data_IF_960093990237
#
_entry.id   IF_960093990237
#
_cell.length_a   1.000
_cell.length_b   1.000
_cell.length_c   1.000
_cell.angle_alpha   90.00
_cell.angle_beta   90.00
_cell.angle_gamma   90.00
#
_symmetry.space_group_name_H-M   'P 1'
#
loop_
_entity.id
_entity.type
_entity.pdbx_description
1 polymer ?
#
# COMPACT_ATOMS: atom_id res chain seq x y z
N UNK A 1 -1.84 -21.53 -17.38
CA UNK A 1 -2.41 -20.16 -17.57
C UNK A 1 -1.37 -19.05 -17.28
N UNK A 2 -0.99 -18.61 -17.36
CA UNK A 2 -0.07 -17.09 -16.68
C UNK A 2 -1.68 -16.21 -15.86
N UNK A 3 -0.94 -15.81 -14.69
CA UNK A 3 -1.72 -15.15 -13.59
C UNK A 3 -1.20 -13.53 -13.17
N UNK A 4 -1.40 -12.60 -14.21
CA UNK A 4 -0.73 -11.31 -13.43
C UNK A 4 -1.82 -10.84 -12.49
N UNK A 5 -1.18 -10.28 -10.87
CA UNK A 5 -2.19 -9.62 -9.95
C UNK A 5 -1.77 -8.26 -9.79
N UNK A 6 -2.89 -7.37 -10.40
CA UNK A 6 -2.58 -6.17 -11.04
C UNK A 6 -3.00 -4.54 -9.28
N UNK A 7 -3.99 -5.56 -8.43
CA UNK A 7 -3.85 -5.14 -7.22
C UNK A 7 -3.78 -5.56 -6.16
N UNK A 8 -4.23 -7.05 -6.11
CA UNK A 8 -4.68 -7.76 -4.65
C UNK A 8 -3.19 -7.51 -4.23
N UNK A 9 -3.34 -7.44 -2.62
CA UNK A 9 -2.05 -8.00 -1.75
C UNK A 9 -1.85 -8.67 -1.26
N UNK A 10 -2.42 -9.50 -1.21
CA UNK A 10 -2.58 -10.65 0.02
C UNK A 10 -1.24 -11.62 -0.21
N UNK A 11 -0.19 -11.48 0.90
CA UNK A 11 0.68 -12.35 1.10
C UNK A 11 0.66 -13.69 0.52
N UNK A 12 0.03 -14.54 0.97
CA UNK A 12 0.01 -15.90 0.12
C UNK A 12 0.20 -15.96 -1.25
N UNK A 13 -0.06 -15.04 -2.23
CA UNK A 13 0.21 -14.82 -3.80
C UNK A 13 1.12 -14.99 -4.13
N UNK A 14 2.48 -14.39 -3.33
CA UNK A 14 3.98 -14.29 -3.75
C UNK A 14 4.23 -15.38 -2.89
N UNK A 15 3.67 -15.67 -1.64
CA UNK A 15 4.48 -16.47 -0.58
C UNK A 15 3.71 -17.72 -0.92
N UNK A 16 2.72 -18.41 0.01
CA UNK A 16 2.55 -19.59 -0.28
C UNK A 16 2.09 -20.53 -1.45
N UNK A 17 1.44 -19.06 -1.98
CA UNK A 17 0.93 -19.64 -2.96
C UNK A 17 1.30 -19.43 -4.27
N UNK A 18 3.35 -18.90 -4.07
CA UNK A 18 3.87 -18.92 -5.16
C UNK A 18 4.12 -20.00 -6.26
N UNK A 19 3.98 -19.58 -7.65
CA UNK A 19 3.99 -20.39 -9.12
C UNK A 19 4.95 -19.85 -10.20
N UNK A 20 5.71 -20.28 -11.28
CA UNK A 20 6.46 -19.96 -11.68
C UNK A 20 5.15 -18.91 -12.68
N UNK A 21 4.11 -18.79 -12.64
CA UNK A 21 2.89 -18.55 -13.29
C UNK A 21 2.16 -17.37 -12.97
N UNK A 22 2.85 -17.18 -11.66
CA UNK A 22 1.82 -16.04 -11.18
C UNK A 22 2.59 -15.02 -10.47
N UNK A 23 1.92 -13.61 -11.06
CA UNK A 23 2.93 -12.30 -11.17
C UNK A 23 1.91 -11.22 -10.53
N UNK A 24 2.87 -10.56 -9.65
CA UNK A 24 2.28 -9.24 -9.46
C UNK A 24 2.85 -8.25 -9.55
N UNK A 25 2.26 -7.14 -9.67
CA UNK A 25 2.54 -5.83 -10.12
C UNK A 25 2.44 -4.75 -9.45
N UNK A 26 1.93 -5.01 -8.04
CA UNK A 26 1.03 -3.87 -7.21
C UNK A 26 2.11 -4.13 -6.14
N UNK A 27 2.12 -4.77 -4.60
CA UNK A 27 2.23 -4.70 -3.56
C UNK A 27 2.22 -5.86 -2.76
N UNK A 28 2.90 -6.13 -1.72
CA UNK A 28 2.06 -7.33 -0.54
C UNK A 28 1.46 -6.25 0.62
N UNK A 29 0.71 -6.87 1.00
CA UNK A 29 -0.17 -5.98 1.96
C UNK A 29 1.01 -5.66 3.07
N UNK A 30 1.96 -6.50 3.52
CA UNK A 30 3.20 -6.03 4.30
C UNK A 30 3.69 -5.75 4.19
N UNK A 31 4.26 -5.09 2.81
CA UNK A 31 5.18 -3.93 2.50
C UNK A 31 4.57 -2.82 2.98
N UNK A 32 3.55 -1.88 2.57
CA UNK A 32 3.11 -0.97 3.41
C UNK A 32 2.99 -0.43 4.37
N UNK A 33 2.62 -1.62 5.33
CA UNK A 33 2.83 -2.11 6.85
C UNK A 33 3.97 -1.80 7.30
N UNK A 34 5.44 -2.70 6.81
CA UNK A 34 6.25 -2.53 6.93
C UNK A 34 7.34 -1.34 7.05
N UNK A 35 6.70 -0.52 5.83
CA UNK A 35 7.71 0.61 5.93
C UNK A 35 6.89 1.62 6.63
N UNK A 36 5.51 1.79 6.73
CA UNK A 36 4.86 2.79 8.35
C UNK A 36 5.66 2.14 9.63
N UNK A 37 6.08 1.07 9.77
CA UNK A 37 6.71 0.67 10.98
C UNK A 37 8.09 1.38 10.61
N UNK A 38 8.82 1.02 10.13
CA UNK A 38 10.38 2.08 10.09
C UNK A 38 10.34 3.09 9.97
N UNK A 39 9.32 3.71 9.57
CA UNK A 39 8.74 5.16 10.15
C UNK A 39 8.96 5.83 11.28
N UNK A 40 8.16 5.31 11.96
CA UNK A 40 7.37 5.66 13.14
C UNK A 40 8.88 4.86 14.35
N UNK A 41 9.86 4.12 14.49
CA UNK A 41 10.84 3.74 14.63
C UNK A 41 11.92 4.45 14.26
N UNK A 42 12.09 5.47 13.20
CA UNK A 42 13.21 6.01 12.47
C UNK A 42 12.16 7.76 13.70
N UNK A 43 11.36 8.27 13.75
CA UNK A 43 10.84 9.40 14.29
C UNK A 43 10.77 8.77 15.83
N UNK A 44 11.20 7.94 16.59
CA UNK A 44 11.48 7.64 17.74
C UNK A 44 10.19 7.16 19.02
N UNK A 45 9.15 7.38 17.84
CA UNK A 45 8.12 6.53 18.66
C UNK A 45 7.81 5.54 19.35
N UNK A 46 7.28 5.58 20.74
CA UNK A 46 7.80 4.26 21.66
C UNK A 46 6.19 3.42 21.59
N UNK A 47 5.22 4.02 21.18
CA UNK A 47 3.85 3.75 22.05
C UNK A 47 2.80 3.76 20.34
N UNK A 48 2.02 2.29 20.08
CA UNK A 48 1.03 2.50 18.95
C UNK A 48 0.36 1.40 19.36
N UNK A 49 -1.27 1.93 19.04
CA UNK A 49 -2.17 1.24 18.86
C UNK A 49 -2.73 0.74 17.26
N UNK A 50 -3.21 -0.25 17.04
CA UNK A 50 -3.21 -0.80 15.27
C UNK A 50 -4.81 -0.83 15.80
N UNK A 51 -5.17 -0.55 14.61
CA UNK A 51 -6.73 -0.75 14.80
C UNK A 51 -7.14 -1.13 12.71
N UNK A 52 -7.99 -2.15 12.37
CA UNK A 52 -8.04 -2.82 11.23
C UNK A 52 -9.44 -3.60 11.47
N UNK A 53 -9.85 -3.66 9.99
CA UNK A 53 -10.67 -5.17 9.99
C UNK A 53 -10.20 -5.92 10.20
N UNK A 54 -10.69 -7.22 10.53
CA UNK A 54 -10.66 -8.63 11.23
C UNK A 54 -10.73 -9.37 9.77
N UNK A 55 -9.35 -9.58 8.92
CA UNK A 55 -9.69 -10.29 7.80
C UNK A 55 -7.77 -9.86 7.02
N UNK A 56 -7.79 -11.29 6.03
CA UNK A 56 -6.18 -11.07 5.63
C UNK A 56 -5.24 -9.94 5.71
N UNK A 57 -5.63 -9.25 4.76
CA UNK A 57 -4.98 -8.15 4.73
C UNK A 57 -5.22 -7.08 5.71
N UNK A 58 -6.21 -6.81 6.50
CA UNK A 58 -5.60 -5.85 7.79
C UNK A 58 -4.70 -6.96 9.00
N UNK A 59 -4.37 -8.17 8.92
CA UNK A 59 -3.97 -8.74 10.10
C UNK A 59 -2.15 -8.80 9.10
N UNK A 60 -2.01 -9.28 8.08
CA UNK A 60 -0.75 -9.11 7.14
C UNK A 60 -0.19 -7.64 7.17
N UNK A 61 -0.52 -6.91 6.71
CA UNK A 61 -0.58 -4.67 7.41
C UNK A 61 -0.23 -4.56 8.81
N UNK A 62 -0.67 -5.29 9.77
CA UNK A 62 -0.37 -4.84 10.84
C UNK A 62 0.70 -5.92 11.44
N UNK A 63 0.98 -7.08 10.76
CA UNK A 63 2.18 -7.42 10.56
C UNK A 63 3.26 -7.11 10.73
N UNK A 64 3.38 -6.56 8.97
CA UNK A 64 4.56 -5.49 8.49
C UNK A 64 4.42 -4.77 9.53
N UNK A 65 3.46 -4.19 10.02
CA UNK A 65 3.87 -2.64 11.01
C UNK A 65 4.39 -3.15 12.42
N UNK A 66 4.07 -4.12 12.99
CA UNK A 66 4.60 -4.31 14.09
C UNK A 66 6.31 -5.22 13.76
N UNK A 67 6.62 -5.75 12.72
CA UNK A 67 7.88 -6.65 12.51
C UNK A 67 8.92 -5.20 12.07
N UNK A 68 8.36 -3.98 11.53
CA UNK A 68 9.73 -3.09 11.88
C UNK A 68 9.53 -2.27 12.45
N UNK A 69 8.45 -1.68 13.42
CA UNK A 69 8.45 -1.09 14.61
C UNK A 69 9.03 -1.29 16.05
N UNK A 70 8.39 -2.65 16.36
CA UNK A 70 8.79 -3.50 17.03
C UNK A 70 10.85 -3.92 17.24
N UNK A 71 11.31 -3.94 15.85
CA UNK A 71 12.68 -4.25 15.65
C UNK A 71 13.18 -2.87 15.58
N UNK A 72 12.66 -2.05 15.40
CA UNK A 72 12.89 -0.96 15.77
C UNK A 72 13.17 0.30 16.95
N UNK A 73 12.25 -0.59 18.51
CA UNK A 73 12.21 -0.62 19.90
C UNK A 73 11.33 0.25 20.04
N UNK A 74 10.38 0.59 18.95
CA UNK A 74 8.98 0.46 19.58
C UNK A 74 7.81 -0.79 20.39
N UNK A 75 6.60 -0.11 20.56
CA UNK A 75 5.79 -1.45 20.93
C UNK A 75 4.32 -1.09 20.61
N UNK A 76 3.58 -2.22 20.09
CA UNK A 76 2.36 -2.18 19.84
C UNK A 76 1.67 -2.69 21.05
N UNK A 77 1.07 -1.62 21.81
CA UNK A 77 0.19 -1.89 23.15
C UNK A 77 -1.32 -2.35 23.16
N UNK A 78 -2.11 -2.06 22.02
CA UNK A 78 -2.76 -2.76 22.08
C UNK A 78 -3.32 -2.95 20.42
N UNK A 79 -3.78 -4.19 19.76
CA UNK A 79 -4.58 -4.82 18.64
C UNK A 79 -5.80 -4.55 18.21
N UNK A 80 -6.55 -3.33 18.23
CA UNK A 80 -7.87 -3.67 17.79
C UNK A 80 -8.78 -3.88 16.36
N UNK A 81 -9.29 -4.74 16.48
CA UNK A 81 -10.11 -5.04 14.81
C UNK A 81 -11.67 -5.56 15.36
N UNK A 82 -12.03 -5.14 14.15
CA UNK A 82 -13.44 -5.48 13.97
C UNK A 82 -14.10 -6.25 13.00
N UNK A 83 -14.99 -6.88 12.85
CA UNK A 83 -15.29 -7.96 11.98
C UNK A 83 -15.78 -6.86 9.83
N UNK A 84 -15.16 -7.20 9.22
CA UNK A 84 -15.33 -7.04 7.89
C UNK A 84 -16.74 -7.01 7.44
N UNK A 85 -17.29 -6.45 6.41
CA UNK A 85 -16.96 -5.05 6.64
C UNK A 85 -17.46 -3.59 7.87
N UNK A 86 -17.98 -4.23 9.01
CA UNK A 86 -18.58 -3.28 9.73
C UNK A 86 -17.37 -1.76 10.28
N UNK A 87 -18.47 -0.91 10.23
CA UNK A 87 -17.65 0.88 10.46
C UNK A 87 -17.94 1.47 12.01
N UNK A 88 -18.51 0.70 12.82
CA UNK A 88 -18.74 0.78 14.28
C UNK A 88 -17.56 1.24 15.08
N UNK A 89 -17.53 2.38 14.99
CA UNK A 89 -16.35 2.65 15.39
C UNK A 89 -16.00 3.05 17.07
N UNK A 90 -17.02 3.63 17.35
CA UNK A 90 -17.15 4.66 18.44
C UNK A 90 -16.53 3.99 20.09
N UNK A 91 -16.91 2.58 20.13
CA UNK A 91 -16.11 1.95 21.51
C UNK A 91 -14.41 1.35 21.42
N UNK A 92 -13.89 1.37 20.16
CA UNK A 92 -12.52 1.14 19.83
C UNK A 92 -12.09 2.67 19.61
N UNK A 93 -12.90 3.83 19.19
CA UNK A 93 -11.75 5.14 19.62
C UNK A 93 -11.81 5.28 21.42
N UNK A 94 -12.64 5.29 21.47
CA UNK A 94 -12.79 5.20 23.61
C UNK A 94 -11.81 4.42 23.61
N UNK A 95 -11.42 3.06 23.27
CA UNK A 95 -10.25 2.14 23.93
C UNK A 95 -8.80 2.99 23.46
N UNK A 96 -9.11 3.76 22.41
CA UNK A 96 -7.76 4.51 21.58
C UNK A 96 -7.46 5.88 22.51
N UNK A 97 -8.67 6.55 23.20
CA UNK A 97 -8.71 7.70 23.75
C UNK A 97 -7.67 7.21 25.55
N UNK A 98 -8.05 6.22 26.20
CA UNK A 98 -7.78 5.58 26.95
C UNK A 98 -6.39 5.04 27.17
N UNK A 99 -5.98 4.56 26.17
CA UNK A 99 -4.80 3.71 26.02
C UNK A 99 -3.97 5.09 25.80
N UNK A 100 -4.20 6.10 25.67
CA UNK A 100 -3.14 7.22 25.13
C UNK A 100 -1.63 6.14 24.13
N UNK A 101 -1.40 6.24 23.29
CA UNK A 101 -0.61 6.16 22.58
C UNK A 101 -0.30 7.10 22.10
N UNK A 102 1.34 7.06 21.60
CA UNK A 102 1.66 7.82 20.81
C UNK A 102 1.40 7.70 19.14
N UNK A 103 1.23 7.05 18.59
CA UNK A 103 0.75 6.87 17.74
C UNK A 103 -0.25 5.92 17.55
N UNK A 104 -1.22 5.99 16.69
CA UNK A 104 -2.28 5.21 15.85
C UNK A 104 -1.78 4.55 14.33
N UNK A 105 -2.13 3.43 14.19
CA UNK A 105 -1.67 2.94 12.69
C UNK A 105 -3.17 2.15 12.19
N UNK A 106 -3.60 2.32 11.35
CA UNK A 106 -4.53 1.72 10.94
C UNK A 106 -4.44 1.08 9.13
N UNK A 107 -5.40 0.64 8.72
CA UNK A 107 -5.77 -0.14 7.70
C UNK A 107 -7.34 0.06 7.88
N UNK A 108 -7.85 0.74 7.09
CA UNK A 108 -9.24 0.74 6.02
C UNK A 108 -9.32 1.57 5.00
N UNK A 109 -10.45 1.10 4.35
CA UNK A 109 -10.19 1.35 2.53
C UNK A 109 -11.56 2.03 1.80
N UNK A 110 -11.95 2.44 1.01
CA UNK A 110 -13.34 3.41 0.43
C UNK A 110 -14.20 3.65 1.74
N UNK A 111 -15.26 3.15 1.75
CA UNK A 111 -16.32 4.36 2.41
C UNK A 111 -16.23 4.08 3.68
N UNK A 112 -15.05 3.27 4.59
CA UNK A 112 -14.84 2.34 5.76
C UNK A 112 -13.87 3.22 6.19
N UNK A 113 -12.61 3.54 5.67
CA UNK A 113 -11.79 4.61 5.34
C UNK A 113 -11.99 6.06 5.74
N UNK A 114 -13.18 6.60 4.97
CA UNK A 114 -14.15 7.56 5.33
C UNK A 114 -14.65 7.93 6.08
N UNK A 115 -15.22 6.94 6.56
CA UNK A 115 -15.85 7.48 8.19
C UNK A 115 -14.88 6.61 9.42
N UNK A 116 -14.29 5.93 9.29
CA UNK A 116 -12.80 6.43 10.47
C UNK A 116 -12.11 7.06 10.37
N UNK A 117 -11.76 7.96 9.44
CA UNK A 117 -10.97 9.17 9.74
C UNK A 117 -12.20 10.22 9.92
N UNK A 118 -13.15 10.42 9.82
CA UNK A 118 -14.35 11.23 10.01
C UNK A 118 -14.39 11.31 11.23
N UNK A 119 -14.63 10.20 12.12
CA UNK A 119 -15.33 9.64 13.49
C UNK A 119 -13.44 9.60 14.36
N UNK A 120 -12.63 9.23 14.06
CA UNK A 120 -11.31 9.62 15.00
C UNK A 120 -11.27 11.18 14.81
N UNK A 121 -11.62 12.18 13.78
CA UNK A 121 -11.28 13.23 14.23
C UNK A 121 -12.19 14.08 14.99
N UNK A 122 -13.31 13.83 14.50
CA UNK A 122 -14.50 13.91 15.82
C UNK A 122 -14.82 13.39 17.17
N UNK A 123 -14.40 12.47 17.37
CA UNK A 123 -13.84 12.02 18.77
C UNK A 123 -12.23 12.54 19.24
N UNK A 124 -11.96 13.84 18.66
CA UNK A 124 -10.73 14.88 18.88
C UNK A 124 -9.75 13.85 19.32
N UNK A 125 -9.25 12.85 18.73
CA UNK A 125 -8.52 12.04 18.81
C UNK A 125 -7.04 12.45 17.88
N UNK A 126 -7.62 13.50 17.10
CA UNK A 126 -6.67 14.10 15.79
C UNK A 126 -5.35 14.83 16.48
N UNK A 127 -6.42 15.42 17.37
CA UNK A 127 -5.08 16.43 18.20
C UNK A 127 -3.95 16.22 18.91
N UNK A 128 -4.54 15.60 19.74
CA UNK A 128 -3.45 14.60 20.37
C UNK A 128 -2.71 13.44 20.17
N UNK A 129 -3.04 12.54 19.26
CA UNK A 129 -2.65 11.11 18.89
C UNK A 129 -2.54 11.15 17.18
N UNK A 130 -1.54 11.35 16.94
CA UNK A 130 -1.40 11.33 15.26
C UNK A 130 -1.97 9.92 14.55
N UNK A 131 -2.81 9.98 13.25
CA UNK A 131 -2.76 8.79 12.74
C UNK A 131 -1.91 8.94 11.37
N UNK A 132 -1.73 7.39 11.59
CA UNK A 132 -0.95 7.12 10.74
C UNK A 132 -1.80 5.31 9.73
N UNK A 133 -1.35 5.72 8.65
CA UNK A 133 -2.12 4.16 7.85
C UNK A 133 -1.28 3.60 6.40
N UNK A 134 -1.83 2.67 6.12
CA UNK A 134 -1.43 2.57 4.32
C UNK A 134 -2.52 3.18 3.64
N UNK A 135 -2.07 3.43 2.65
CA UNK A 135 -2.26 4.24 1.68
C UNK A 135 -4.12 4.37 1.13
N UNK A 136 -4.54 3.20 1.43
CA UNK A 136 -5.80 2.98 1.30
C UNK A 136 -6.40 3.44 2.15
N UNK A 137 -5.81 4.02 3.55
CA UNK A 137 -6.21 5.07 3.94
C UNK A 137 -7.10 6.26 3.70
N UNK A 138 -6.33 6.55 2.57
CA UNK A 138 -6.67 8.39 1.66
C UNK A 138 -6.48 8.17 0.46
N UNK A 139 -6.34 6.83 -0.52
CA UNK A 139 -6.22 7.14 -1.71
C UNK A 139 -8.04 6.94 -2.15
N UNK A 140 -8.51 7.63 -2.88
CA UNK A 140 -9.83 7.64 -3.61
C UNK A 140 -10.31 7.98 -2.48
N UNK A 141 -10.75 8.50 -1.58
CA UNK A 141 -11.45 9.20 -0.21
C UNK A 141 -11.12 10.57 0.42
N UNK A 142 -10.05 11.17 -0.15
CA UNK A 142 -9.57 12.61 0.43
C UNK A 142 -11.07 13.60 0.38
N UNK A 143 -11.56 13.66 -1.12
CA UNK A 143 -12.82 15.01 -1.26
C UNK A 143 -13.47 14.37 -0.20
N UNK A 144 -14.05 12.87 0.25
CA UNK A 144 -15.49 12.94 1.21
C UNK A 144 -14.90 12.89 2.57
N UNK A 145 -13.58 12.44 2.56
CA UNK A 145 -12.95 12.86 4.43
C UNK A 145 -12.55 14.18 4.27
N UNK A 146 -12.64 15.20 3.64
CA UNK A 146 -12.34 16.41 3.76
C UNK A 146 -10.99 16.87 4.86
N UNK A 147 -11.07 17.76 5.59
CA UNK A 147 -10.20 18.49 6.62
C UNK A 147 -10.54 17.11 7.74
N UNK A 148 -10.52 16.50 8.25
CA UNK A 148 -10.57 15.44 9.03
C UNK A 148 -9.66 14.79 8.55
N UNK A 149 -9.16 14.13 7.02
CA UNK A 149 -7.88 13.99 6.59
C UNK A 149 -6.39 14.50 6.76
N UNK A 150 -6.69 15.76 7.12
CA UNK A 150 -5.61 16.85 6.75
C UNK A 150 -4.23 16.47 8.02
N UNK A 151 -2.65 16.33 7.51
CA UNK A 151 -2.43 15.90 8.45
C UNK A 151 -1.70 14.50 8.59
N UNK A 152 -2.82 13.32 7.96
CA UNK A 152 -2.71 11.93 8.14
C UNK A 152 -1.64 11.92 7.40
N UNK A 153 -0.62 10.50 7.86
CA UNK A 153 0.31 10.13 7.34
C UNK A 153 0.32 8.79 7.18
N UNK A 154 0.47 8.43 5.44
CA UNK A 154 0.30 6.96 4.95
C UNK A 154 1.15 6.91 3.86
N UNK A 155 1.85 5.50 4.00
CA UNK A 155 2.72 4.84 3.39
C UNK A 155 2.05 4.21 1.88
N UNK A 156 2.40 4.28 0.69
CA UNK A 156 1.90 3.35 -0.31
C UNK A 156 3.59 3.22 -1.47
N UNK A 157 3.43 3.22 -2.27
CA UNK A 157 4.46 2.37 -3.48
C UNK A 157 4.14 3.38 -4.70
N UNK A 158 2.87 4.26 -4.28
CA UNK A 158 2.55 5.71 -5.21
C UNK A 158 2.01 6.35 -4.53
N UNK A 159 2.04 7.88 -5.32
CA UNK A 159 1.73 8.45 -4.68
C UNK A 159 0.88 9.67 -5.70
N UNK A 160 -0.37 10.50 -6.24
CA UNK A 160 -0.84 11.46 -7.09
C UNK A 160 0.16 12.64 -7.26
N UNK A 161 1.11 12.88 -6.23
CA UNK A 161 1.92 14.21 -6.38
C UNK A 161 3.01 13.91 -6.72
N UNK A 162 3.27 12.67 -7.15
CA UNK A 162 5.10 11.98 -6.79
C UNK A 162 5.41 12.96 -7.95
N UNK A 163 4.89 13.51 -8.86
CA UNK A 163 6.08 14.82 -9.66
C UNK A 163 7.55 14.55 -10.25
N UNK A 164 7.32 13.12 -10.67
CA UNK A 164 8.19 13.15 -11.40
C UNK A 164 8.15 13.36 -13.16
N UNK A 165 9.09 13.45 -14.14
CA UNK A 165 8.96 13.53 -15.19
C UNK A 165 8.17 12.67 -15.96
N UNK A 166 8.49 10.86 -15.71
CA UNK A 166 7.57 9.97 -15.84
C UNK A 166 6.17 9.91 -15.34
N UNK A 167 6.22 10.38 -14.11
CA UNK A 167 4.65 10.50 -13.50
C UNK A 167 3.28 11.69 -14.49
N UNK A 168 4.13 12.57 -14.32
CA UNK A 168 3.42 13.62 -15.30
C UNK A 168 3.31 13.30 -16.58
N UNK A 169 4.11 12.50 -17.42
CA UNK A 169 4.16 12.19 -18.73
C UNK A 169 2.64 11.33 -18.89
N UNK A 170 2.53 10.13 -17.93
CA UNK A 170 1.75 9.01 -17.95
C UNK A 170 0.58 9.89 -17.76
N UNK A 171 0.01 10.72 -16.35
CA UNK A 171 -1.07 11.30 -16.27
C UNK A 171 -1.91 12.75 -17.41
N UNK A 172 -1.00 13.00 -17.94
CA UNK A 172 -1.18 13.69 -19.02
C UNK A 172 -1.67 12.84 -20.19
N UNK A 173 -1.14 11.56 -21.01
CA UNK A 173 -1.85 10.74 -21.24
C UNK A 173 -2.28 10.34 -21.38
N UNK A 174 -3.21 9.47 -20.05
CA UNK A 174 -4.29 9.09 -19.19
C UNK A 174 -5.60 9.79 -19.09
N UNK A 175 -5.29 11.44 -18.58
CA UNK A 175 -6.52 11.94 -19.04
C UNK A 175 -6.65 12.38 -19.96
N UNK A 176 -5.91 12.71 -21.23
CA UNK A 176 -6.09 12.75 -22.47
C UNK A 176 -7.07 11.94 -23.38
N UNK A 177 -6.83 10.41 -22.87
CA UNK A 177 -7.43 9.16 -23.35
C UNK A 177 -8.31 9.37 -23.08
N UNK A 178 -8.70 9.12 -21.19
CA UNK A 178 -10.15 8.76 -20.59
C UNK A 178 -10.75 9.96 -19.99
N UNK A 179 -9.87 11.08 -20.06
CA UNK A 179 -10.77 12.37 -19.46
C UNK A 179 -11.05 12.09 -17.71
N UNK A 180 -10.36 11.11 -17.59
CA UNK A 180 -10.13 11.36 -15.74
C UNK A 180 -8.47 11.84 -15.51
N UNK A 181 -8.58 11.91 -13.98
CA UNK A 181 -7.06 11.45 -13.91
C UNK A 181 -6.88 10.30 -12.97
N UNK A 182 -5.30 9.95 -13.69
CA UNK A 182 -5.49 8.55 -13.17
C UNK A 182 -5.21 8.42 -11.45
N UNK A 183 -5.10 7.06 -10.72
CA UNK A 183 -4.74 6.60 -9.65
C UNK A 183 -4.03 5.62 -9.09
N UNK A 184 -4.05 5.03 -7.76
CA UNK A 184 -3.16 4.16 -7.81
C UNK A 184 -3.03 2.69 -8.68
N UNK A 185 -4.54 2.92 -8.78
CA UNK A 185 -5.03 1.53 -9.79
C UNK A 185 -5.04 1.57 -11.34
N UNK A 186 -4.93 2.70 -11.32
CA UNK A 186 -4.44 2.79 -13.17
C UNK A 186 -3.43 3.06 -13.25
N UNK A 187 -2.15 3.54 -12.16
CA UNK A 187 -0.39 3.07 -12.16
C UNK A 187 -0.76 1.68 -12.50
N UNK A 188 -1.12 0.33 -11.00
CA UNK A 188 -1.09 -0.48 -11.07
C UNK A 188 -1.09 -1.72 -12.50
N UNK A 189 -2.42 -0.94 -13.58
CA UNK A 189 -2.81 -2.06 -14.42
C UNK A 189 -1.67 -1.52 -15.55
N UNK A 190 -1.41 -0.46 -15.53
CA UNK A 190 -0.52 -0.10 -16.41
C UNK A 190 1.13 -0.61 -16.81
N UNK A 191 1.56 -1.44 -15.21
CA UNK A 191 2.43 -1.87 -14.95
C UNK A 191 2.20 -3.16 -15.37
N UNK A 192 1.04 -3.95 -14.77
CA UNK A 192 0.79 -5.29 -15.58
C UNK A 192 0.81 -5.69 -16.88
N UNK A 193 0.18 -4.64 -17.72
CA UNK A 193 -0.15 -4.37 -18.93
C UNK A 193 1.68 -4.38 -19.68
N UNK A 194 2.85 -3.81 -19.03
CA UNK A 194 4.15 -3.51 -19.26
C UNK A 194 4.67 -5.27 -19.23
N UNK A 195 4.72 -5.64 -17.83
CA UNK A 195 4.34 -7.26 -17.93
C UNK A 195 4.23 -8.13 -18.91
N UNK A 196 3.11 -8.12 -19.08
CA UNK A 196 2.12 -9.21 -19.67
C UNK A 196 2.81 -8.71 -21.59
N UNK A 197 3.06 -7.55 -21.77
CA UNK A 197 3.21 -7.17 -23.13
C UNK A 197 5.66 -7.09 -23.50
N UNK A 198 6.04 -7.47 -22.26
CA UNK A 198 7.37 -8.05 -22.22
C UNK A 198 7.39 -9.84 -22.61
N UNK A 199 6.42 -10.18 -22.16
CA UNK A 199 5.82 -11.67 -22.38
C UNK A 199 6.04 -11.98 -23.61
N UNK A 200 4.90 -10.95 -24.03
CA UNK A 200 4.23 -11.64 -25.97
C UNK A 200 4.88 -10.78 -26.86
N UNK A 201 6.24 -10.07 -26.45
CA UNK A 201 7.01 -9.71 -27.74
C UNK A 201 8.50 -10.85 -27.69
N UNK A 202 8.55 -10.80 -26.67
CA UNK A 202 9.67 -12.44 -26.62
C UNK A 202 8.74 -13.45 -27.24
N UNK A 203 7.62 -13.78 -27.43
CA UNK A 203 7.30 -14.91 -28.22
C UNK A 203 6.59 -14.70 -29.03
N UNK A 204 6.19 -12.97 -29.69
CA UNK A 204 5.97 -12.61 -31.24
C UNK A 204 4.76 -13.36 -31.04
N UNK A 205 4.11 -13.23 -30.14
CA UNK A 205 2.16 -13.32 -29.71
C UNK A 205 2.15 -15.01 -29.76
N UNK A 206 2.98 -15.90 -29.75
CA UNK A 206 2.93 -17.36 -29.68
C UNK A 206 2.57 -17.65 -28.36
N UNK A 207 1.54 -17.51 -27.79
CA UNK A 207 1.48 -17.81 -26.23
C UNK A 207 1.74 -19.39 -25.90
N UNK A 208 2.27 -20.51 -26.81
CA UNK A 208 2.06 -21.87 -26.55
C UNK A 208 3.16 -21.73 -25.84
N UNK A 209 4.02 -20.84 -26.48
CA UNK A 209 5.48 -20.91 -25.98
C UNK A 209 6.07 -20.23 -24.55
N UNK A 210 5.02 -21.35 -23.39
CA UNK A 210 4.73 -20.51 -22.26
C UNK A 210 6.19 -20.27 -21.34
N UNK A 211 7.03 -20.98 -21.55
CA UNK A 211 8.17 -21.11 -20.80
C UNK A 211 9.28 -19.78 -20.86
N UNK A 212 9.24 -19.35 -22.67
CA UNK A 212 10.11 -18.24 -22.36
C UNK A 212 9.16 -16.96 -22.47
N UNK A 213 7.95 -16.90 -22.83
CA UNK A 213 7.30 -15.70 -22.18
C UNK A 213 7.06 -15.56 -20.51
N UNK A 214 7.31 -16.60 -19.85
CA UNK A 214 7.25 -16.71 -18.11
C UNK A 214 8.92 -15.86 -18.13
N UNK A 215 9.59 -16.44 -18.77
CA UNK A 215 11.15 -16.43 -18.15
C UNK A 215 11.70 -14.14 -19.14
N UNK A 216 10.25 -14.22 -19.90
CA UNK A 216 10.76 -12.90 -20.42
C UNK A 216 9.94 -11.71 -18.97
N UNK A 217 8.84 -12.18 -18.97
CA UNK A 217 7.99 -11.38 -18.03
C UNK A 217 8.68 -11.23 -16.78
N UNK A 218 9.68 -12.53 -16.14
CA UNK A 218 10.54 -12.15 -15.14
C UNK A 218 11.50 -10.89 -14.71
N UNK A 219 12.05 -10.63 -16.15
CA UNK A 219 12.70 -10.13 -16.37
C UNK A 219 12.45 -8.84 -17.19
N UNK A 220 11.47 -8.55 -16.80
CA UNK A 220 10.33 -6.72 -17.43
C UNK A 220 10.86 -6.17 -16.88
N UNK A 221 11.69 -5.16 -17.82
CA UNK A 221 11.90 -3.72 -17.24
C UNK A 221 10.56 -3.02 -17.61
N UNK A 222 10.37 -2.26 -16.62
CA UNK A 222 9.06 -2.13 -16.18
C UNK A 222 9.16 -0.09 -16.31
N UNK A 223 8.90 0.31 -17.12
CA UNK A 223 8.78 1.56 -17.04
C UNK A 223 7.65 2.23 -15.98
N UNK A 224 7.69 2.03 -15.56
CA UNK A 224 6.25 2.65 -14.28
C UNK A 224 6.37 4.30 -13.72
N UNK A 225 5.12 4.66 -14.09
CA UNK A 225 4.81 6.04 -13.40
C UNK A 225 5.50 6.13 -11.81
N UNK A 226 5.66 5.07 -10.98
CA UNK A 226 5.88 5.22 -9.57
C UNK A 226 7.26 5.01 -9.12
N UNK A 227 8.30 4.99 -10.51
CA UNK A 227 9.54 4.88 -10.28
C UNK A 227 10.10 3.38 -11.04
N UNK A 228 11.56 3.10 -11.15
CA UNK A 228 11.70 2.06 -11.48
C UNK A 228 11.50 0.88 -10.24
N UNK A 229 11.34 -0.84 -10.58
CA UNK A 229 10.99 -1.29 -9.71
C UNK A 229 11.40 -2.70 -10.40
N UNK A 230 11.83 -3.60 -9.68
CA UNK A 230 12.09 -5.28 -10.26
C UNK A 230 11.03 -6.21 -9.99
N UNK A 231 10.79 -7.40 -10.42
CA UNK A 231 10.53 -8.58 -9.57
C UNK A 231 11.49 -9.58 -9.18
N UNK A 232 11.08 -9.55 -7.89
CA UNK A 232 11.38 -10.29 -6.76
C UNK A 232 11.53 -12.24 -7.40
N UNK A 233 12.30 -12.57 -6.58
CA UNK A 233 12.54 -14.23 -7.39
C UNK A 233 10.96 -15.22 -7.20
N UNK A 234 10.39 -14.47 -6.06
CA UNK A 234 8.33 -14.77 -5.92
C UNK A 234 7.96 -14.12 -6.65
N UNK A 235 8.42 -13.58 -7.69
CA UNK A 235 7.46 -11.88 -8.62
C UNK A 235 6.89 -11.09 -8.11
N UNK A 236 7.18 -10.68 -6.71
CA UNK A 236 6.63 -9.60 -5.85
C UNK A 236 7.41 -8.68 -6.40
N UNK A 237 6.95 -7.25 -6.58
CA UNK A 237 7.80 -6.16 -6.73
C UNK A 237 8.57 -5.81 -5.70
N UNK A 238 9.93 -5.35 -5.51
CA UNK A 238 11.21 -4.80 -4.96
C UNK A 238 10.93 -3.22 -5.43
N UNK A 239 10.66 -2.47 -4.76
CA UNK A 239 10.06 -1.13 -4.63
C UNK A 239 10.27 0.00 -4.15
N UNK A 240 10.34 1.13 -3.93
CA UNK A 240 10.65 2.15 -2.72
C UNK A 240 8.76 2.47 -2.32
N UNK A 241 8.21 2.89 -1.05
CA UNK A 241 7.33 2.79 -0.27
C UNK A 241 7.33 4.14 0.27
N UNK A 242 6.84 5.00 -0.86
CA UNK A 242 6.63 6.37 -0.11
C UNK A 242 5.93 6.87 0.98
N UNK A 243 6.82 7.63 1.85
CA UNK A 243 5.57 8.58 3.12
C UNK A 243 5.07 9.27 2.32
N UNK A 244 3.86 9.44 2.53
CA UNK A 244 3.12 10.45 2.19
C UNK A 244 2.13 10.87 3.03
N UNK A 245 2.00 12.49 3.23
CA UNK A 245 1.15 12.86 4.16
C UNK A 245 -0.04 13.77 3.36
N UNK A 246 -1.42 14.18 3.45
CA UNK A 246 -2.49 14.80 3.23
C UNK A 246 -2.26 16.20 3.65
N UNK A 247 -2.22 17.04 2.67
CA UNK A 247 -1.90 18.41 2.90
C UNK A 247 -3.01 18.71 1.35
N UNK A 248 -4.02 20.01 1.57
CA UNK A 248 -4.62 20.66 0.78
C UNK A 248 -5.72 19.33 -0.06
N UNK A 249 -6.03 18.21 0.49
CA UNK A 249 -7.13 17.36 0.16
C UNK A 249 -5.56 16.14 -1.08
N UNK A 250 -4.66 16.61 -0.67
CA UNK A 250 -3.66 15.85 -1.46
C UNK A 250 -2.62 15.08 -0.94
N UNK A 251 -2.33 13.82 -1.33
CA UNK A 251 -1.16 12.70 -0.44
C UNK A 251 -0.25 13.27 -1.18
N UNK A 252 0.35 14.65 -0.48
CA UNK A 252 1.88 14.90 -0.95
C UNK A 252 2.94 13.92 -0.47
N UNK A 253 3.98 13.90 -0.77
CA UNK A 253 5.01 12.70 -1.12
C UNK A 253 5.69 13.57 -0.06
N UNK A 254 6.10 13.31 1.23
CA UNK A 254 7.27 13.87 2.09
C UNK A 254 8.53 13.39 2.62
N UNK A 255 8.62 12.04 1.61
CA UNK A 255 10.02 11.21 1.60
C UNK A 255 9.73 9.97 1.00
N UNK A 256 11.13 8.54 1.13
CA UNK A 256 10.80 7.38 0.87
C UNK A 256 10.90 6.51 2.15
N UNK A 257 9.88 6.30 2.39
CA UNK A 257 10.01 5.52 4.05
C UNK A 257 10.51 4.14 3.88
N UNK A 258 10.43 3.26 2.79
CA UNK A 258 11.78 2.05 2.69
C UNK A 258 12.12 1.83 1.10
N UNK A 259 13.16 1.89 1.12
CA UNK A 259 14.22 1.86 -0.29
C UNK A 259 13.85 0.48 -0.81
N UNK A 260 13.79 0.33 -1.88
CA UNK A 260 13.59 -1.19 -2.86
C UNK A 260 13.23 -2.24 -1.37
N UNK A 261 12.07 -1.96 -1.29
CA UNK A 261 11.31 -2.23 0.18
C UNK A 261 11.20 -4.45 -1.23
N UNK A 262 11.90 -5.69 -0.54
CA UNK A 262 11.52 -6.63 -0.89
C UNK A 262 10.54 -7.20 0.15
N UNK A 263 9.49 -7.61 -0.20
CA UNK A 263 8.76 -8.73 0.36
C UNK A 263 9.45 -10.31 0.95
N UNK A 264 9.20 -10.53 2.12
CA UNK A 264 10.23 -11.56 2.87
C UNK A 264 9.09 -13.19 1.86
N UNK A 265 8.39 -13.21 0.98
CA UNK A 265 8.00 -14.36 0.29
C UNK A 265 7.65 -15.49 1.20
N UNK A 266 7.31 -15.60 2.33
CA UNK A 266 6.79 -16.43 3.20
C UNK A 266 6.18 -17.41 2.42
N UNK A 267 6.74 -18.29 2.90
CA UNK A 267 6.29 -19.86 2.58
C UNK A 267 6.40 -20.18 0.68
N UNK A 268 6.52 -19.88 0.14
CA UNK A 268 7.70 -19.84 -1.21
C UNK A 268 8.63 -20.77 -0.87
N UNK A 269 8.19 -21.60 -1.54
CA UNK A 269 9.79 -22.93 -2.03
C UNK A 269 10.18 -22.94 -3.33
#
# INVERSE_FOLDING_TARGET
TLLIVPNAGADAVTGAMCAPNIFRSSFSNWQPGYAMGEVLAKKGVKTAVTITWKYAAGDEMVRGFKEAFEKGGGKVTKELNLPFPNVEFQALLTEIASAKPEAVFSFFAGGGAVKFVKDYAAAGLKKNIPLYGTGFLTDGTLEAQGEAAEGVQTTLHYADGLNTPRDNAFRLAYAKSYKLQPDVYAVQGYDAAQILGSGLAAVKGDVGKKAEFIAAARKARIDSPRGAFSLSQAHNPVQDIYLRQVAAKENKVIGIASKALTDPARGCK
#
